data_IF_678003464956
#
_entry.id   IF_678003464956
#
_cell.length_a   1.000
_cell.length_b   1.000
_cell.length_c   1.000
_cell.angle_alpha   90.00
_cell.angle_beta   90.00
_cell.angle_gamma   90.00
#
_symmetry.space_group_name_H-M   'P 1'
#
loop_
_entity.id
_entity.type
_entity.pdbx_description
1 polymer ?
#
# COMPACT_ATOMS: atom_id res chain seq x y z
N UNK A 1 0.59 -73.27 0.01
CA UNK A 1 2.02 -72.56 0.05
C UNK A 1 2.11 -71.35 0.93
N UNK A 2 3.05 -71.98 1.51
CA UNK A 2 3.82 -71.23 2.89
C UNK A 2 5.08 -70.69 2.64
N UNK A 3 5.43 -69.14 3.71
CA UNK A 3 6.76 -68.77 3.67
C UNK A 3 7.43 -67.54 2.55
N UNK A 4 7.77 -67.20 2.81
CA UNK A 4 8.75 -66.39 4.36
C UNK A 4 9.17 -64.83 4.23
N UNK A 5 8.52 -63.90 5.04
CA UNK A 5 9.91 -62.77 4.91
C UNK A 5 11.23 -62.78 5.53
N UNK A 6 12.01 -62.77 4.92
CA UNK A 6 13.31 -62.36 5.67
C UNK A 6 14.26 -60.89 4.84
N UNK A 7 14.40 -60.02 5.90
CA UNK A 7 15.53 -59.55 6.31
C UNK A 7 16.56 -58.62 4.89
N UNK A 8 16.48 -57.37 4.55
CA UNK A 8 17.25 -56.16 4.18
C UNK A 8 17.23 -54.73 5.03
N UNK A 9 17.46 -55.57 6.67
CA UNK A 9 18.29 -54.84 7.44
C UNK A 9 19.95 -55.49 7.54
N UNK A 10 20.76 -54.56 6.40
CA UNK A 10 21.80 -55.08 6.37
C UNK A 10 22.51 -55.27 5.20
N UNK A 11 22.69 -54.24 4.79
CA UNK A 11 23.58 -53.55 3.46
C UNK A 11 23.02 -52.44 3.63
N UNK A 12 23.57 -50.40 3.79
CA UNK A 12 25.02 -50.25 4.31
C UNK A 12 24.56 -49.51 5.08
N UNK A 13 24.95 -49.74 6.62
CA UNK A 13 25.36 -48.81 7.63
C UNK A 13 26.83 -49.06 7.05
N UNK A 14 27.26 -48.71 6.52
CA UNK A 14 28.72 -48.04 6.03
C UNK A 14 28.66 -47.11 5.05
N UNK A 15 28.04 -45.55 5.30
CA UNK A 15 28.22 -44.33 4.54
C UNK A 15 27.80 -42.91 5.31
N UNK A 16 27.92 -43.67 6.59
CA UNK A 16 27.55 -42.43 8.15
C UNK A 16 28.98 -42.01 8.44
N UNK A 17 30.43 -42.16 8.08
CA UNK A 17 30.98 -41.26 8.38
C UNK A 17 32.03 -40.98 7.06
N UNK A 18 31.83 -39.04 6.97
CA UNK A 18 32.42 -38.65 6.10
C UNK A 18 31.45 -37.60 5.78
N UNK A 19 31.15 -36.92 6.28
CA UNK A 19 30.58 -35.34 6.31
C UNK A 19 30.04 -35.05 7.62
N UNK A 20 30.95 -35.13 8.53
CA UNK A 20 31.13 -34.69 9.48
C UNK A 20 32.49 -33.76 9.71
N UNK A 21 32.72 -32.24 9.20
CA UNK A 21 33.48 -31.77 9.42
C UNK A 21 33.58 -30.54 7.80
N UNK A 22 32.71 -29.48 7.96
CA UNK A 22 32.93 -27.83 7.58
C UNK A 22 31.38 -26.95 8.24
N UNK A 23 31.68 -26.21 9.25
CA UNK A 23 31.06 -25.10 9.88
C UNK A 23 31.87 -24.39 8.35
N UNK A 24 30.95 -24.02 7.36
CA UNK A 24 31.03 -22.93 6.49
C UNK A 24 29.54 -22.45 6.14
N UNK A 25 29.41 -21.58 6.76
CA UNK A 25 28.95 -20.40 6.07
C UNK A 25 27.64 -21.01 5.52
N UNK A 26 26.33 -21.10 5.79
CA UNK A 26 25.34 -20.29 5.60
C UNK A 26 25.07 -18.81 5.18
N UNK A 27 26.03 -18.90 4.23
CA UNK A 27 25.16 -17.00 3.66
C UNK A 27 23.65 -16.86 3.72
N UNK A 28 23.60 -16.17 4.71
CA UNK A 28 21.78 -15.72 4.83
C UNK A 28 21.81 -15.01 3.87
N UNK A 29 20.87 -15.38 2.60
CA UNK A 29 20.48 -14.80 1.32
C UNK A 29 19.17 -13.78 1.94
N UNK A 30 19.32 -12.84 2.62
CA UNK A 30 18.55 -12.12 2.80
C UNK A 30 17.79 -11.23 1.31
N UNK A 31 16.85 -11.63 0.76
CA UNK A 31 15.70 -11.02 0.06
C UNK A 31 15.26 -9.68 0.15
N UNK A 32 15.61 -8.83 -0.41
CA UNK A 32 14.91 -7.50 0.05
C UNK A 32 13.89 -7.18 -0.89
N UNK A 33 12.61 -6.51 -0.45
CA UNK A 33 11.59 -6.46 -1.39
C UNK A 33 11.38 -5.33 -1.03
N UNK A 34 12.35 -4.05 -1.11
CA UNK A 34 11.77 -3.14 -1.13
C UNK A 34 10.40 -2.38 -1.44
N UNK A 35 9.76 -2.36 -0.41
CA UNK A 35 8.23 -1.48 -0.52
C UNK A 35 8.87 -0.51 0.40
N UNK A 36 8.67 0.84 -0.13
CA UNK A 36 8.65 2.32 0.23
C UNK A 36 7.15 2.11 1.23
N UNK A 37 7.45 2.13 2.56
CA UNK A 37 6.37 2.37 3.59
C UNK A 37 6.54 3.51 4.10
N UNK A 38 5.93 4.63 3.91
CA UNK A 38 5.83 5.99 4.89
C UNK A 38 5.74 5.42 6.14
N UNK A 39 6.51 5.14 6.77
CA UNK A 39 6.54 5.05 8.68
C UNK A 39 5.42 6.28 8.93
N UNK A 40 3.73 6.27 9.61
CA UNK A 40 3.21 7.33 10.25
C UNK A 40 3.62 8.19 10.96
N UNK A 41 4.48 7.36 11.90
CA UNK A 41 4.90 7.41 13.65
C UNK A 41 5.95 8.17 14.05
N UNK A 42 7.32 8.67 13.27
CA UNK A 42 8.00 8.67 13.77
C UNK A 42 8.68 10.24 13.11
N UNK A 43 9.13 11.58 13.47
CA UNK A 43 9.81 12.50 12.67
C UNK A 43 11.09 11.95 12.21
N UNK A 44 11.33 10.99 11.85
CA UNK A 44 12.76 10.46 11.18
C UNK A 44 12.51 9.72 9.95
N UNK A 45 12.67 10.36 8.75
CA UNK A 45 12.27 9.31 7.44
C UNK A 45 13.72 8.19 7.74
N UNK A 46 12.89 6.61 8.32
CA UNK A 46 13.30 5.56 8.45
C UNK A 46 12.96 4.87 7.15
N UNK A 47 13.76 4.17 6.87
CA UNK A 47 13.10 3.22 5.73
C UNK A 47 13.39 1.97 6.83
N UNK A 48 11.76 1.42 6.07
CA UNK A 48 11.36 -0.08 7.16
C UNK A 48 11.38 -0.83 5.74
N UNK A 49 12.92 -1.85 5.79
CA UNK A 49 12.94 -2.67 5.19
C UNK A 49 12.22 -4.10 5.60
N UNK A 50 11.32 -4.73 4.95
CA UNK A 50 11.12 -5.62 5.05
C UNK A 50 11.88 -7.27 4.45
N UNK A 51 12.59 -7.63 5.09
CA UNK A 51 13.29 -8.96 4.94
C UNK A 51 12.90 -9.98 4.97
N UNK A 52 12.67 -10.77 3.67
CA UNK A 52 12.14 -12.33 3.95
C UNK A 52 13.28 -13.15 4.07
N UNK A 53 13.16 -14.24 4.56
CA UNK A 53 14.29 -15.36 4.48
C UNK A 53 13.13 -16.01 3.15
N UNK A 54 14.16 -17.20 2.44
CA UNK A 54 13.57 -18.12 1.22
C UNK A 54 12.44 -18.82 1.85
N UNK A 55 12.68 -19.08 2.71
CA UNK A 55 11.65 -20.18 3.35
C UNK A 55 10.37 -19.63 4.31
N UNK A 56 9.93 -18.44 4.35
CA UNK A 56 8.72 -17.99 4.84
C UNK A 56 8.58 -17.22 5.82
N UNK A 57 9.89 -16.97 6.93
CA UNK A 57 9.57 -16.30 8.05
C UNK A 57 10.43 -14.71 7.32
N UNK A 58 9.34 -13.82 7.62
CA UNK A 58 10.08 -12.20 7.16
C UNK A 58 9.63 -11.59 8.21
N UNK A 59 10.73 -10.72 8.44
CA UNK A 59 10.98 -9.77 9.67
C UNK A 59 10.86 -8.54 9.03
N UNK A 60 10.31 -7.37 10.17
CA UNK A 60 10.93 -5.79 9.84
C UNK A 60 11.83 -5.50 11.04
N UNK A 61 12.91 -4.56 10.25
CA UNK A 61 13.77 -4.10 11.11
C UNK A 61 13.97 -2.50 10.41
N UNK A 62 13.89 -1.81 12.05
CA UNK A 62 14.21 -0.90 11.63
C UNK A 62 15.88 -0.47 11.45
N UNK A 63 15.97 0.40 10.33
CA UNK A 63 17.53 0.17 10.76
C UNK A 63 17.88 1.74 11.87
N UNK A 64 18.85 1.62 12.66
CA UNK A 64 19.74 2.05 13.16
C UNK A 64 20.99 0.74 13.25
N UNK A 65 21.30 0.30 12.59
CA UNK A 65 23.04 -0.04 12.08
C UNK A 65 23.34 -0.72 11.28
N UNK A 66 24.47 -0.20 10.93
CA UNK A 66 25.99 -0.83 10.49
C UNK A 66 25.96 -1.08 8.99
N UNK A 67 26.65 -0.29 8.08
CA UNK A 67 26.81 -0.52 6.30
C UNK A 67 27.39 -1.47 6.10
N UNK A 68 27.60 -2.86 6.74
CA UNK A 68 28.55 -4.12 6.31
C UNK A 68 27.74 -5.19 5.86
N UNK A 69 26.05 -5.33 5.82
CA UNK A 69 25.32 -5.95 4.83
C UNK A 69 24.79 -5.42 3.57
N UNK A 70 25.79 -5.97 2.34
CA UNK A 70 25.01 -5.54 1.00
C UNK A 70 24.24 -6.42 0.64
N UNK A 71 23.39 -6.41 0.82
CA UNK A 71 21.91 -6.87 -0.35
C UNK A 71 22.24 -6.89 -1.27
N UNK A 72 22.36 -8.53 -1.99
CA UNK A 72 22.78 -8.52 -2.95
C UNK A 72 21.74 -8.88 -4.03
N UNK A 73 21.06 -7.46 -5.09
CA UNK A 73 19.54 -7.93 -5.61
C UNK A 73 20.06 -9.34 -6.31
N UNK A 74 18.86 -10.54 -6.25
CA UNK A 74 18.87 -11.68 -6.74
C UNK A 74 17.93 -10.95 -8.29
N UNK A 75 18.90 -11.16 -9.08
CA UNK A 75 18.36 -11.13 -10.72
C UNK A 75 17.03 -11.52 -10.62
N UNK A 76 16.08 -11.49 -11.06
CA UNK A 76 14.69 -11.84 -11.43
C UNK A 76 14.71 -12.53 -12.74
N UNK A 77 14.12 -13.58 -12.24
CA UNK A 77 13.98 -14.75 -13.38
C UNK A 77 13.20 -14.33 -14.97
N UNK A 78 13.71 -14.90 -15.32
CA UNK A 78 12.99 -14.54 -16.96
C UNK A 78 11.43 -14.68 -16.99
N UNK A 79 11.69 -15.49 -16.00
CA UNK A 79 9.69 -16.20 -16.07
C UNK A 79 9.00 -14.50 -15.05
N UNK A 80 9.84 -14.48 -14.10
CA UNK A 80 9.54 -13.54 -13.26
C UNK A 80 8.69 -11.90 -14.24
N UNK A 81 10.18 -11.77 -14.37
CA UNK A 81 10.08 -10.83 -15.61
C UNK A 81 8.97 -10.34 -16.35
N UNK A 82 8.83 -11.63 -17.10
CA UNK A 82 7.83 -12.02 -18.52
C UNK A 82 6.39 -11.06 -17.55
N UNK A 83 6.54 -12.47 -16.27
CA UNK A 83 4.99 -12.63 -15.31
C UNK A 83 4.71 -10.91 -15.23
N UNK A 84 5.64 -9.82 -14.81
CA UNK A 84 5.59 -8.71 -14.12
C UNK A 84 5.23 -7.78 -15.60
N UNK A 85 5.58 -8.15 -16.69
CA UNK A 85 5.62 -7.07 -18.23
C UNK A 85 4.39 -7.56 -18.05
N UNK A 86 3.63 -8.35 -17.86
CA UNK A 86 1.97 -9.02 -18.61
C UNK A 86 1.10 -8.39 -17.46
N UNK A 87 1.71 -8.74 -16.19
CA UNK A 87 0.84 -7.35 -15.18
C UNK A 87 0.48 -6.35 -14.93
N UNK A 88 1.84 -6.09 -15.69
CA UNK A 88 1.83 -3.84 -16.21
C UNK A 88 1.08 -3.55 -17.46
N UNK A 89 1.11 -4.80 -18.34
CA UNK A 89 0.37 -4.10 -19.33
C UNK A 89 -1.19 -4.28 -18.87
N UNK A 90 -1.95 -5.55 -18.42
CA UNK A 90 -3.22 -5.99 -17.85
C UNK A 90 -3.51 -4.19 -16.90
N UNK A 91 -2.79 -4.09 -15.75
CA UNK A 91 -2.96 -3.16 -15.09
C UNK A 91 -3.08 -1.64 -16.07
N UNK A 92 -2.40 -1.74 -17.11
CA UNK A 92 -2.25 0.03 -18.15
C UNK A 92 -3.59 -0.04 -18.80
N UNK A 93 -4.28 -1.16 -19.12
CA UNK A 93 -5.55 -1.87 -19.94
C UNK A 93 -6.58 -0.98 -18.97
N UNK A 94 -6.13 -1.77 -17.44
CA UNK A 94 -7.57 -1.17 -16.74
C UNK A 94 -7.55 0.67 -16.88
N UNK A 95 -6.46 0.74 -16.46
CA UNK A 95 -6.15 2.31 -16.44
C UNK A 95 -7.12 3.26 -17.26
N UNK A 96 -6.75 2.95 -18.75
CA UNK A 96 -7.66 3.51 -19.66
C UNK A 96 -8.79 3.55 -19.85
N UNK A 97 -9.65 2.00 -18.94
CA UNK A 97 -10.62 1.77 -19.00
C UNK A 97 -11.59 2.59 -17.91
N UNK A 98 -10.48 2.81 -16.83
CA UNK A 98 -10.80 3.80 -15.99
C UNK A 98 -10.44 5.50 -15.87
N UNK A 99 -10.10 5.52 -16.67
CA UNK A 99 -9.93 7.28 -17.60
C UNK A 99 -11.61 7.26 -18.20
N UNK A 100 -11.96 6.29 -19.00
CA UNK A 100 -13.23 6.18 -19.91
C UNK A 100 -14.56 6.33 -18.76
N UNK A 101 -14.03 5.50 -17.94
CA UNK A 101 -15.17 5.27 -17.04
C UNK A 101 -15.16 7.29 -16.34
N UNK A 102 -14.20 7.61 -15.48
CA UNK A 102 -14.33 8.77 -15.06
C UNK A 102 -15.11 9.98 -16.27
N UNK A 103 -14.34 9.94 -17.29
CA UNK A 103 -15.00 10.75 -18.42
C UNK A 103 -16.49 10.64 -18.44
N UNK A 104 -17.08 9.69 -18.82
CA UNK A 104 -18.27 9.02 -18.55
C UNK A 104 -19.18 9.38 -17.37
N UNK A 105 -18.69 9.69 -16.61
CA UNK A 105 -19.17 10.65 -15.12
C UNK A 105 -19.59 11.76 -15.23
N UNK A 106 -18.08 12.53 -15.85
CA UNK A 106 -18.17 14.15 -15.65
C UNK A 106 -19.33 14.25 -17.06
N UNK A 107 -19.21 13.22 -18.30
CA UNK A 107 -20.08 13.87 -19.57
C UNK A 107 -21.84 14.08 -18.98
N UNK A 108 -21.85 12.88 -17.92
CA UNK A 108 -23.31 12.77 -17.81
C UNK A 108 -24.06 13.23 -16.50
N UNK A 109 -23.29 13.82 -16.08
CA UNK A 109 -23.41 15.08 -15.08
C UNK A 109 -24.08 16.60 -15.53
N UNK A 110 -25.11 16.42 -14.76
CA UNK A 110 -26.16 17.97 -15.21
C UNK A 110 -25.68 19.02 -14.13
N UNK A 111 -25.71 20.16 -14.54
CA UNK A 111 -24.93 21.22 -14.14
C UNK A 111 -25.58 21.32 -12.11
N UNK A 112 -26.81 20.92 -12.26
CA UNK A 112 -27.97 20.79 -11.13
C UNK A 112 -26.66 19.86 -10.17
N UNK A 113 -26.99 18.58 -10.70
CA UNK A 113 -26.29 17.38 -9.66
C UNK A 113 -24.82 18.11 -9.47
N UNK A 114 -24.22 18.90 -9.74
CA UNK A 114 -23.07 19.55 -9.78
C UNK A 114 -23.19 20.58 -8.59
N UNK A 115 -23.94 21.39 -8.76
CA UNK A 115 -24.40 22.15 -7.59
C UNK A 115 -24.86 21.52 -6.56
N UNK A 116 -26.01 20.97 -6.18
CA UNK A 116 -25.96 19.96 -5.39
C UNK A 116 -24.49 19.18 -4.60
N UNK A 117 -23.98 18.80 -5.35
CA UNK A 117 -22.46 18.83 -4.45
C UNK A 117 -21.60 19.55 -4.34
N UNK A 118 -21.72 20.51 -4.79
CA UNK A 118 -20.71 21.72 -4.33
C UNK A 118 -21.45 22.20 -2.65
N UNK A 119 -23.18 21.88 -2.49
CA UNK A 119 -23.55 22.16 -1.57
C UNK A 119 -23.42 21.05 -0.11
N UNK A 120 -23.02 19.93 -0.66
CA UNK A 120 -22.97 18.93 -0.22
C UNK A 120 -21.18 19.23 0.39
N UNK A 121 -20.38 19.19 -0.26
CA UNK A 121 -19.16 19.13 0.04
C UNK A 121 -18.13 20.46 0.17
N UNK A 122 -18.81 21.64 1.27
CA UNK A 122 -18.53 22.96 1.55
C UNK A 122 -17.04 22.42 2.10
N UNK A 123 -16.26 23.35 1.38
CA UNK A 123 -14.78 23.12 2.14
C UNK A 123 -14.77 25.00 2.58
N UNK A 124 -14.45 24.96 3.89
CA UNK A 124 -14.07 26.78 4.36
C UNK A 124 -12.98 27.44 3.65
N UNK A 125 -12.85 28.44 3.76
CA UNK A 125 -11.69 28.78 3.16
C UNK A 125 -10.64 29.03 4.10
N UNK A 126 -9.35 29.04 4.20
CA UNK A 126 -7.66 28.71 4.16
C UNK A 126 -7.24 29.79 4.72
N UNK A 127 -5.72 29.50 5.40
CA UNK A 127 -5.11 29.03 4.80
C UNK A 127 -4.82 27.49 5.43
N UNK A 128 -4.87 26.39 4.66
CA UNK A 128 -5.11 24.63 5.06
C UNK A 128 -3.25 24.29 5.31
N UNK A 129 -2.82 23.74 6.58
CA UNK A 129 -1.84 23.42 7.15
C UNK A 129 -1.71 21.73 7.35
N UNK A 130 -0.52 21.03 7.07
CA UNK A 130 -0.20 19.67 6.98
C UNK A 130 -0.17 19.50 8.47
N UNK A 131 -1.44 18.74 9.01
CA UNK A 131 -1.25 18.44 10.35
C UNK A 131 -0.74 16.88 10.52
N UNK A 132 -0.06 17.22 11.60
CA UNK A 132 0.85 16.02 12.66
C UNK A 132 0.60 15.84 14.23
N UNK A 133 0.01 16.07 14.30
CA UNK A 133 -0.74 16.99 15.59
C UNK A 133 -1.35 15.26 16.38
N UNK A 134 -1.25 14.86 17.31
CA UNK A 134 -1.07 13.63 18.19
C UNK A 134 -2.65 12.97 18.10
N UNK A 135 -3.33 14.15 17.12
CA UNK A 135 -4.60 12.70 16.82
C UNK A 135 -5.18 11.74 15.35
N UNK A 136 -3.91 12.33 14.59
CA UNK A 136 -3.55 12.27 13.06
C UNK A 136 -3.88 10.13 12.97
N UNK A 137 -3.56 9.80 14.13
CA UNK A 137 -3.80 8.57 14.23
C UNK A 137 -5.58 7.86 13.80
N UNK A 138 -6.22 8.82 15.17
CA UNK A 138 -7.31 8.25 15.62
C UNK A 138 -7.94 9.17 14.33
N UNK A 139 -7.67 10.01 13.45
CA UNK A 139 -8.23 10.65 12.24
C UNK A 139 -8.38 9.69 11.18
N UNK A 140 -7.18 8.82 10.87
CA UNK A 140 -6.79 8.23 10.06
C UNK A 140 -7.97 6.75 10.19
N UNK A 141 -7.84 6.29 11.18
CA UNK A 141 -8.73 5.07 12.03
C UNK A 141 -10.07 5.44 12.09
N UNK A 142 -10.76 6.92 12.33
CA UNK A 142 -11.79 7.46 11.46
C UNK A 142 -12.18 7.08 10.60
N UNK A 143 -11.43 7.47 9.52
CA UNK A 143 -11.81 7.55 8.22
C UNK A 143 -11.67 5.84 7.16
N UNK A 144 -10.73 4.93 8.21
CA UNK A 144 -10.65 3.56 8.00
C UNK A 144 -11.83 3.22 8.03
N UNK A 145 -12.44 3.04 9.39
CA UNK A 145 -13.77 2.95 9.87
C UNK A 145 -15.14 3.28 8.97
N UNK A 146 -15.31 4.40 8.27
CA UNK A 146 -16.12 5.19 7.68
C UNK A 146 -16.14 4.67 6.01
N UNK A 147 -14.68 4.24 5.76
CA UNK A 147 -14.55 3.21 4.46
C UNK A 147 -15.16 1.97 4.30
N UNK A 148 -15.23 1.23 5.43
CA UNK A 148 -15.81 -0.03 5.49
C UNK A 148 -15.28 -1.40 4.45
N UNK A 149 -13.90 -0.46 4.08
CA UNK A 149 -12.92 -1.53 3.49
C UNK A 149 -12.11 -1.79 4.16
N UNK A 150 -11.58 -3.33 4.39
CA UNK A 150 -10.79 -3.80 5.56
C UNK A 150 -9.35 -3.54 4.82
N UNK A 151 -9.23 -2.70 5.88
CA UNK A 151 -7.64 -2.38 5.42
C UNK A 151 -6.42 -3.93 5.75
N UNK A 152 -6.92 -5.09 6.48
CA UNK A 152 -6.15 -6.06 6.74
C UNK A 152 -6.13 -7.07 5.88
N UNK A 153 -6.89 -6.84 4.54
CA UNK A 153 -7.09 -8.03 3.50
C UNK A 153 -6.14 -7.04 2.31
N UNK A 154 -5.23 -8.03 1.80
CA UNK A 154 -4.07 -7.64 0.34
C UNK A 154 -5.12 -7.05 -0.38
N UNK A 155 -6.27 -6.14 -0.44
CA UNK A 155 -6.54 -5.65 -1.11
C UNK A 155 -6.29 -3.92 -1.41
N UNK A 156 -5.77 -3.35 -0.37
CA UNK A 156 -4.94 -2.22 -0.64
C UNK A 156 -3.19 -2.04 -1.04
N UNK A 157 -3.56 -1.32 -1.74
CA UNK A 157 -1.68 -1.53 -2.27
C UNK A 157 -0.86 0.15 -2.22
N UNK A 158 0.19 -0.13 -1.75
CA UNK A 158 0.39 1.78 -1.88
C UNK A 158 -0.61 2.74 -1.26
N UNK A 159 -0.79 2.45 0.03
CA UNK A 159 -1.05 3.36 0.61
C UNK A 159 -0.70 5.11 0.72
N UNK A 160 -1.10 6.12 0.77
CA UNK A 160 -0.71 7.52 0.81
C UNK A 160 -1.89 8.11 1.44
N UNK A 161 -1.34 9.43 2.31
CA UNK A 161 -2.52 9.85 2.90
C UNK A 161 -2.01 10.92 3.55
N UNK A 162 -2.64 12.13 4.04
CA UNK A 162 -2.18 13.13 4.59
C UNK A 162 -3.42 13.76 5.06
N UNK A 163 -3.26 14.71 6.56
CA UNK A 163 -4.42 15.69 6.90
C UNK A 163 -4.03 16.85 6.84
N UNK A 164 -4.90 17.52 6.29
CA UNK A 164 -5.26 19.11 6.01
C UNK A 164 -5.86 19.54 7.39
N UNK A 165 -5.31 20.74 8.34
CA UNK A 165 -6.59 21.14 9.07
C UNK A 165 -5.76 22.84 8.82
N UNK A 166 -7.23 23.72 9.46
CA UNK A 166 -6.90 25.12 9.56
C UNK A 166 -7.01 25.48 10.81
N UNK A 167 -6.94 27.20 11.15
CA UNK A 167 -7.14 27.37 12.28
C UNK A 167 -8.11 27.51 13.20
N UNK A 168 -9.34 27.19 12.68
CA UNK A 168 -10.70 27.14 13.14
C UNK A 168 -11.19 25.28 13.40
N UNK A 169 -9.96 24.68 13.49
CA UNK A 169 -9.62 23.07 13.54
C UNK A 169 -10.72 21.93 12.65
N UNK A 170 -10.98 22.79 11.70
CA UNK A 170 -11.73 22.20 9.70
C UNK A 170 -10.75 20.98 9.66
N UNK A 171 -10.93 20.16 9.66
CA UNK A 171 -9.89 19.58 8.86
C UNK A 171 -10.01 18.29 8.23
N UNK A 172 -9.07 17.78 6.76
CA UNK A 172 -9.65 17.01 5.88
C UNK A 172 -8.73 15.73 6.10
N UNK A 173 -8.99 14.42 6.03
CA UNK A 173 -8.30 13.48 5.56
C UNK A 173 -8.11 13.51 3.92
N UNK A 174 -6.89 13.23 3.25
CA UNK A 174 -6.92 13.08 2.09
C UNK A 174 -5.84 11.96 1.65
N UNK A 175 -6.71 10.54 0.95
CA UNK A 175 -6.39 9.26 0.89
C UNK A 175 -6.28 8.84 -0.32
N UNK A 176 -5.03 8.69 -0.89
CA UNK A 176 -5.21 7.52 -1.90
C UNK A 176 -4.45 6.01 -2.08
N UNK A 177 -5.04 4.93 -2.55
CA UNK A 177 -4.26 3.74 -2.68
C UNK A 177 -5.15 3.11 -4.02
N UNK A 178 -4.33 1.61 -3.87
CA UNK A 178 -4.98 1.14 -5.41
C UNK A 178 -5.30 -0.41 -4.21
N UNK A 179 -6.71 -0.42 -5.06
CA UNK A 179 -7.94 -1.16 -4.88
C UNK A 179 -7.50 -2.17 -5.50
N UNK A 180 -6.88 -3.57 -5.23
CA UNK A 180 -6.91 -4.88 -5.94
C UNK A 180 -8.63 -5.59 -5.91
N UNK A 181 -8.86 -5.39 -7.40
CA UNK A 181 -10.51 -5.55 -7.42
C UNK A 181 -10.75 -7.56 -7.60
N UNK A 182 -11.68 -7.66 -7.28
CA UNK A 182 -12.13 -8.93 -7.41
C UNK A 182 -11.41 -9.68 -8.49
N UNK A 183 -11.50 -9.01 -9.54
CA UNK A 183 -11.32 -9.37 -11.00
C UNK A 183 -9.60 -9.87 -11.17
N UNK A 184 -8.72 -9.39 -10.19
CA UNK A 184 -6.93 -9.50 -10.61
C UNK A 184 -7.19 -8.36 -10.74
N UNK A 185 -7.62 -7.12 -11.23
CA UNK A 185 -7.23 -5.61 -11.92
C UNK A 185 -6.62 -5.13 -10.35
N UNK A 186 -6.16 -3.84 -10.61
CA UNK A 186 -5.99 -2.97 -9.70
C UNK A 186 -6.13 -1.48 -10.15
N UNK A 187 -7.10 -0.90 -9.53
CA UNK A 187 -8.22 0.17 -9.76
C UNK A 187 -7.76 1.80 -8.49
N UNK A 188 -6.62 2.43 -8.95
CA UNK A 188 -6.51 3.27 -8.11
C UNK A 188 -7.51 4.40 -7.74
N UNK A 189 -8.26 4.60 -6.40
CA UNK A 189 -8.88 5.40 -5.79
C UNK A 189 -8.31 6.48 -4.83
N UNK A 190 -9.12 7.63 -5.01
CA UNK A 190 -8.81 9.02 -3.87
C UNK A 190 -9.73 9.75 -3.67
N UNK A 191 -9.82 9.42 -1.76
CA UNK A 191 -10.93 9.88 -0.94
C UNK A 191 -10.78 11.11 -0.55
N UNK A 192 -11.72 11.79 0.02
CA UNK A 192 -11.42 13.15 0.97
C UNK A 192 -12.89 12.76 1.49
N UNK A 193 -12.41 13.12 2.98
CA UNK A 193 -13.28 13.25 4.27
C UNK A 193 -12.80 14.25 4.91
N UNK A 194 -14.14 14.56 5.23
CA UNK A 194 -14.36 16.20 6.32
C UNK A 194 -14.62 16.09 7.62
N UNK A 195 -13.83 16.90 8.53
CA UNK A 195 -14.50 17.02 10.09
C UNK A 195 -15.51 17.09 10.20
N UNK A 196 -16.51 17.84 8.81
CA UNK A 196 -18.46 17.60 8.79
C UNK A 196 -18.82 17.12 8.02
N UNK A 197 -17.87 15.29 8.47
CA UNK A 197 -18.76 13.94 8.05
C UNK A 197 -18.99 13.61 6.55
N UNK A 198 -18.91 14.45 5.89
CA UNK A 198 -18.97 13.96 4.64
C UNK A 198 -17.82 13.41 3.61
N UNK A 199 -18.06 12.29 2.94
CA UNK A 199 -16.39 11.60 2.20
C UNK A 199 -17.13 11.39 1.17
N UNK A 200 -16.09 11.73 -0.19
CA UNK A 200 -16.22 11.66 -1.31
C UNK A 200 -15.01 10.63 -1.94
N UNK A 201 -15.48 9.94 -2.82
CA UNK A 201 -14.31 8.92 -3.75
C UNK A 201 -14.42 9.58 -5.52
N UNK A 202 -13.02 9.59 -6.34
CA UNK A 202 -13.08 10.31 -7.06
C UNK A 202 -13.82 9.66 -8.60
N UNK A 203 -14.14 8.35 -7.91
CA UNK A 203 -14.91 7.25 -9.04
C UNK A 203 -16.59 7.36 -8.59
N UNK A 204 -16.94 7.93 -7.67
CA UNK A 204 -18.36 8.67 -7.17
C UNK A 204 -18.66 9.87 -7.74
N UNK A 205 -17.79 11.05 -7.72
CA UNK A 205 -17.82 12.47 -8.48
C UNK A 205 -17.30 12.56 -9.47
N UNK A 206 -16.14 11.68 -10.42
CA UNK A 206 -15.58 12.47 -11.47
C UNK A 206 -14.47 12.76 -10.90
N UNK A 207 -13.09 12.57 -11.89
CA UNK A 207 -11.90 13.59 -11.95
C UNK A 207 -12.22 14.93 -11.74
N UNK A 208 -12.41 15.67 -12.02
CA UNK A 208 -12.85 17.25 -12.19
C UNK A 208 -13.40 17.82 -11.31
N UNK A 209 -14.52 17.02 -10.66
CA UNK A 209 -15.26 17.84 -9.33
C UNK A 209 -14.22 17.44 -8.04
N UNK A 210 -13.66 15.85 -7.69
CA UNK A 210 -12.57 15.29 -7.48
C UNK A 210 -11.28 16.48 -7.12
N UNK A 211 -10.82 16.70 -8.13
CA UNK A 211 -9.78 17.86 -7.79
C UNK A 211 -10.02 19.14 -7.63
N UNK A 212 -11.49 19.81 -8.08
CA UNK A 212 -11.62 21.06 -7.26
C UNK A 212 -11.69 20.96 -5.62
N UNK A 213 -12.37 20.33 -5.22
CA UNK A 213 -12.13 19.47 -3.95
C UNK A 213 -10.86 19.62 -3.06
N UNK A 214 -9.72 18.90 -3.60
CA UNK A 214 -9.07 18.34 -3.35
C UNK A 214 -7.67 19.53 -3.25
N UNK A 215 -8.01 20.45 -4.47
CA UNK A 215 -7.23 21.87 -4.41
C UNK A 215 -7.50 22.77 -3.45
N UNK A 216 -8.44 22.68 -3.21
CA UNK A 216 -9.47 23.47 -1.54
C UNK A 216 -8.89 22.89 -0.23
N UNK A 217 -8.85 21.53 -0.50
CA UNK A 217 -8.69 20.75 1.08
C UNK A 217 -7.73 20.61 1.34
N UNK A 218 -6.77 20.04 0.37
CA UNK A 218 -6.13 19.21 0.48
C UNK A 218 -4.74 19.64 0.56
N UNK A 219 -4.47 20.66 -0.13
CA UNK A 219 -3.19 21.50 -0.83
C UNK A 219 -2.82 22.04 0.74
N UNK A 220 -1.96 21.85 1.15
CA UNK A 220 -1.43 22.30 2.48
C UNK A 220 -0.83 24.07 1.75
N UNK A 221 -0.29 24.91 2.22
CA UNK A 221 0.28 26.00 2.71
C UNK A 221 1.79 25.98 2.75
N UNK A 222 2.26 24.65 2.96
CA UNK A 222 3.61 23.86 3.43
C UNK A 222 3.95 24.25 4.52
N UNK A 223 3.10 24.90 5.77
CA UNK A 223 3.45 25.03 6.82
C UNK A 223 2.80 23.68 7.49
N UNK A 224 3.31 23.14 8.71
CA UNK A 224 2.39 22.19 9.53
C UNK A 224 1.83 22.58 10.97
N UNK A 225 1.10 21.53 11.25
CA UNK A 225 0.14 22.00 12.54
C UNK A 225 0.16 20.86 13.10
N UNK A 226 0.76 20.92 14.44
CA UNK A 226 1.14 19.98 15.67
C UNK A 226 -0.26 19.79 16.58
#
# INVERSE_FOLDING_TARGET
MTMKHQNLAGLAVMLCVGLTCFPALAEKICVERSSRVIDMDKDTPGDIHRFCEVYGECFYQNQYTDVTKRCTEIPETKSERERRLIQNEINYRQYLRDEKYLETIEKNRTPEELEELRKQCVVPPGPYYEYRGKEKEKLFKKFEDKLAISFEGNDLMKPSGHISINDNGQWFVCYSAWLNLKNGYQQRHDWIMSSEGWMIDNFQVGRSFFNEIEKKACYSNGEIAE
#
